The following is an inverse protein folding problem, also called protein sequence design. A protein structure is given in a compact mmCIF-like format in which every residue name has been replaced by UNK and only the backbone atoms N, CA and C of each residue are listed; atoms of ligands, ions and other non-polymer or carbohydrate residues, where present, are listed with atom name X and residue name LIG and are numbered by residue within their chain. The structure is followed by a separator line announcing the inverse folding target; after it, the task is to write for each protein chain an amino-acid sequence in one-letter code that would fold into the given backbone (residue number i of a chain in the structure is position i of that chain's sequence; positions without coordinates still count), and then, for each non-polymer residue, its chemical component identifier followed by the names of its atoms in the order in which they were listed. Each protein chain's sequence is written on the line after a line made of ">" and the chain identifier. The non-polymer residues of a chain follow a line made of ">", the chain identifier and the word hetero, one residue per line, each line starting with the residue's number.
data_IF_337474136224
#
_entry.id   IF_337474136224
#
_cell.length_a   1.000
_cell.length_b   1.000
_cell.length_c   1.000
_cell.angle_alpha   90.00
_cell.angle_beta   90.00
_cell.angle_gamma   90.00
#
_symmetry.space_group_name_H-M   'P 1'
#
loop_
_entity.id
_entity.type
_entity.pdbx_description
1 polymer ?
#
# COMPACT_ATOMS: atom_id res chain seq x y z
N UNK A 1 6.90 6.90 8.67
CA UNK A 1 6.85 7.07 7.32
C UNK A 1 8.46 6.57 6.90
N UNK A 2 9.37 7.15 7.26
CA UNK A 2 10.98 7.02 7.02
C UNK A 2 11.66 5.75 6.87
N UNK A 3 11.07 5.08 8.47
CA UNK A 3 11.32 3.91 8.66
C UNK A 3 11.10 2.41 7.87
N UNK A 4 9.44 2.79 7.41
CA UNK A 4 9.15 2.12 6.52
C UNK A 4 9.29 1.63 4.92
N UNK A 5 9.71 3.16 4.41
CA UNK A 5 10.28 3.04 3.42
C UNK A 5 11.51 2.50 3.26
N UNK A 6 12.50 2.88 4.04
CA UNK A 6 13.86 1.89 4.33
C UNK A 6 13.42 0.68 4.61
N UNK A 7 12.45 0.32 5.15
CA UNK A 7 12.41 -1.63 5.22
C UNK A 7 12.11 -1.66 3.92
N UNK A 8 10.51 -1.07 3.32
CA UNK A 8 10.50 -1.63 1.88
C UNK A 8 11.69 -1.60 0.83
N UNK A 9 12.36 -0.47 0.64
CA UNK A 9 13.46 -0.35 -0.01
C UNK A 9 14.45 -1.96 -0.02
N UNK A 10 14.41 -2.05 1.43
CA UNK A 10 15.40 -3.40 1.51
C UNK A 10 14.65 -4.51 1.11
N UNK A 11 13.20 -5.14 1.21
CA UNK A 11 12.47 -5.73 0.83
C UNK A 11 12.49 -5.59 -0.30
N UNK A 12 13.31 -4.68 -1.57
CA UNK A 12 13.43 -4.64 -2.73
C UNK A 12 14.50 -4.84 -3.15
N UNK A 13 15.30 -4.76 -2.19
CA UNK A 13 17.06 -4.99 -2.59
C UNK A 13 16.84 -6.50 -2.20
N UNK A 14 16.21 -7.56 -1.54
CA UNK A 14 16.12 -8.39 -1.10
C UNK A 14 15.57 -9.28 -2.12
N UNK A 15 14.29 -9.41 -2.56
CA UNK A 15 13.53 -9.76 -3.44
C UNK A 15 14.24 -9.64 -4.71
N UNK A 16 14.69 -8.38 -4.94
CA UNK A 16 15.29 -8.53 -6.26
C UNK A 16 16.66 -9.06 -6.76
N UNK A 17 17.40 -9.30 -6.14
CA UNK A 17 18.78 -9.78 -5.82
C UNK A 17 18.57 -11.30 -5.83
N UNK A 18 17.19 -12.04 -5.60
CA UNK A 18 16.91 -13.15 -5.70
C UNK A 18 16.15 -13.43 -7.15
N UNK A 19 15.31 -12.13 -7.32
CA UNK A 19 15.00 -12.70 -8.79
C UNK A 19 16.18 -12.48 -9.89
N UNK A 20 17.23 -11.89 -9.45
CA UNK A 20 18.57 -12.31 -10.60
C UNK A 20 19.31 -13.25 -10.16
N UNK A 21 19.17 -14.07 -9.34
CA UNK A 21 20.06 -14.76 -9.05
C UNK A 21 19.06 -16.21 -8.94
N UNK A 22 17.82 -16.20 -8.92
CA UNK A 22 17.02 -17.42 -9.16
C UNK A 22 16.15 -17.30 -10.59
N UNK A 23 15.94 -16.30 -10.72
CA UNK A 23 15.46 -16.57 -11.99
C UNK A 23 16.05 -16.38 -13.36
N UNK A 24 17.26 -15.09 -13.30
CA UNK A 24 18.12 -14.61 -14.43
C UNK A 24 19.37 -15.75 -14.22
N UNK A 25 19.39 -16.52 -13.23
CA UNK A 25 20.63 -17.56 -13.29
C UNK A 25 22.01 -16.69 -12.72
N UNK A 26 21.67 -14.88 -13.13
CA UNK A 26 22.97 -14.02 -12.34
C UNK A 26 24.14 -14.63 -11.28
N UNK A 27 25.10 -14.77 -11.31
CA UNK A 27 26.54 -15.12 -9.71
C UNK A 27 25.91 -13.76 -8.83
N UNK A 28 26.21 -14.34 -7.36
CA UNK A 28 26.16 -13.57 -6.49
C UNK A 28 27.28 -12.78 -6.48
N UNK A 29 27.34 -11.07 -7.16
CA UNK A 29 28.66 -10.35 -6.87
C UNK A 29 28.65 -9.56 -7.22
N UNK A 30 29.57 -8.22 -6.79
CA UNK A 30 29.23 -7.14 -6.67
C UNK A 30 28.58 -5.81 -7.87
N UNK A 31 29.31 -6.61 -9.22
CA UNK A 31 28.92 -5.88 -10.14
C UNK A 31 27.13 -6.30 -10.45
N UNK A 32 26.53 -7.16 -9.72
CA UNK A 32 25.25 -7.55 -10.06
C UNK A 32 24.67 -6.91 -9.18
N UNK A 33 24.81 -6.88 -7.80
CA UNK A 33 24.50 -6.31 -6.74
C UNK A 33 24.17 -4.99 -6.94
N UNK A 34 25.26 -3.76 -6.95
CA UNK A 34 25.45 -2.49 -6.93
C UNK A 34 24.40 -1.84 -7.60
N UNK A 35 24.19 -2.34 -9.02
CA UNK A 35 22.81 -2.02 -10.12
C UNK A 35 21.72 -1.80 -9.07
N UNK A 36 20.98 -2.66 -8.53
CA UNK A 36 20.27 -2.96 -7.80
C UNK A 36 20.19 -1.72 -6.80
N UNK A 37 21.05 -1.77 -5.53
CA UNK A 37 21.18 -0.90 -4.92
C UNK A 37 21.17 0.45 -5.33
N UNK A 38 21.56 0.70 -6.46
CA UNK A 38 21.66 2.02 -6.87
C UNK A 38 20.48 2.44 -7.47
N UNK A 39 19.87 1.04 -7.97
CA UNK A 39 17.90 1.53 -8.62
C UNK A 39 18.37 1.96 -9.89
N UNK A 40 19.67 1.62 -10.20
CA UNK A 40 19.46 1.38 -12.16
C UNK A 40 19.35 0.22 -12.87
N UNK A 41 19.07 -0.84 -12.26
CA UNK A 41 18.58 -2.03 -12.09
C UNK A 41 17.19 -2.21 -11.54
N UNK A 42 16.23 -2.64 -12.61
CA UNK A 42 14.85 -2.94 -11.85
C UNK A 42 13.85 -4.34 -12.35
N UNK A 43 14.85 -5.10 -11.14
CA UNK A 43 14.26 -6.59 -11.24
C UNK A 43 12.97 -6.87 -10.85
N UNK A 44 12.27 -7.78 -12.03
CA UNK A 44 11.13 -8.45 -11.75
C UNK A 44 10.46 -8.54 -10.55
N UNK A 45 8.83 -8.61 -10.73
CA UNK A 45 8.06 -8.30 -9.38
C UNK A 45 8.30 -8.27 -8.08
N UNK A 46 9.19 -7.06 -8.42
CA UNK A 46 10.13 -6.63 -7.02
C UNK A 46 9.88 -4.81 -7.38
N UNK A 47 9.26 -4.14 -8.29
CA UNK A 47 8.90 -2.84 -8.82
C UNK A 47 8.11 -2.32 -8.01
N UNK A 48 7.51 -3.36 -7.22
CA UNK A 48 5.97 -2.25 -6.81
C UNK A 48 6.75 -2.38 -5.48
N UNK A 49 7.57 -2.64 -4.79
CA UNK A 49 8.37 -2.46 -3.57
C UNK A 49 9.15 -1.18 -3.54
N UNK A 50 9.80 -0.79 -4.52
CA UNK A 50 10.27 0.59 -4.82
C UNK A 50 9.33 1.47 -4.90
N UNK A 51 8.46 1.30 -5.75
CA UNK A 51 6.84 1.88 -5.92
C UNK A 51 5.87 2.52 -4.39
N UNK A 52 6.26 1.18 -3.82
CA UNK A 52 5.77 1.58 -2.41
C UNK A 52 6.87 2.40 -1.76
N UNK A 53 8.13 2.43 -1.74
CA UNK A 53 8.87 3.34 -0.84
C UNK A 53 9.04 4.47 -1.46
N UNK A 54 8.46 4.64 -2.46
CA UNK A 54 8.26 6.13 -3.10
C UNK A 54 7.52 6.41 -2.89
N UNK A 55 6.48 5.78 -2.80
CA UNK A 55 4.39 6.48 -1.87
C UNK A 55 5.00 7.20 -0.53
N UNK A 56 5.85 6.53 -0.13
CA UNK A 56 6.22 6.70 1.91
C UNK A 56 6.78 7.82 1.93
N UNK A 57 7.67 7.95 0.84
CA UNK A 57 8.48 9.29 0.54
C UNK A 57 7.74 10.44 0.07
N UNK A 58 7.44 10.53 -0.96
CA UNK A 58 6.40 11.54 -1.21
C UNK A 58 5.31 11.40 0.04
N UNK A 59 4.73 10.80 0.39
CA UNK A 59 3.60 11.39 1.72
C UNK A 59 4.36 12.07 2.19
N UNK A 60 5.58 11.88 2.84
CA UNK A 60 6.73 12.62 3.70
C UNK A 60 7.18 13.57 3.55
N UNK A 61 6.99 13.94 2.21
CA UNK A 61 8.34 15.58 1.62
C UNK A 61 6.48 16.16 1.35
N UNK A 62 5.36 15.86 1.21
CA UNK A 62 4.21 16.19 0.78
C UNK A 62 3.51 15.93 2.04
N UNK A 63 4.05 15.79 3.36
CA UNK A 63 2.77 15.82 4.57
C UNK A 63 2.16 17.10 4.83
N UNK A 64 3.00 18.44 4.35
CA UNK A 64 2.13 19.25 4.74
C UNK A 64 1.08 20.07 3.42
N UNK A 65 1.25 20.07 2.17
CA UNK A 65 0.44 20.23 1.32
C UNK A 65 -0.62 18.37 1.21
N UNK A 66 -0.60 17.95 1.68
CA UNK A 66 -1.48 16.60 1.37
C UNK A 66 -2.69 17.03 2.90
N UNK A 67 -2.07 17.24 4.06
CA UNK A 67 -2.72 17.40 5.12
C UNK A 67 -3.98 19.08 4.84
N UNK A 68 -2.98 20.05 4.46
CA UNK A 68 -4.30 20.95 3.95
C UNK A 68 -5.00 20.67 2.99
N UNK A 69 -5.02 19.68 1.56
CA UNK A 69 -5.35 19.42 0.82
C UNK A 69 -6.82 18.26 1.76
N UNK A 70 -6.51 17.49 2.65
CA UNK A 70 -7.38 16.83 3.06
C UNK A 70 -8.52 17.39 4.47
N UNK A 71 -8.09 18.82 4.54
CA UNK A 71 -8.53 19.60 5.42
C UNK A 71 -10.01 20.33 4.81
N UNK A 72 -9.85 20.29 3.20
CA UNK A 72 -10.76 20.75 2.09
C UNK A 72 -11.33 19.95 1.47
N UNK A 73 -12.55 19.33 1.55
CA UNK A 73 -13.29 18.10 1.02
C UNK A 73 -12.98 18.06 -0.29
N UNK A 74 -13.91 19.27 -0.50
CA UNK A 74 -14.08 19.36 -2.24
C UNK A 74 -12.56 19.44 -3.01
N UNK A 75 -11.89 20.57 -2.55
CA UNK A 75 -10.52 20.61 -3.24
C UNK A 75 -9.58 19.52 -3.15
N UNK A 76 -9.84 18.33 -1.74
CA UNK A 76 -8.92 17.12 -1.80
C UNK A 76 -9.64 16.46 -2.98
N UNK A 77 -11.33 16.16 -3.57
CA UNK A 77 -11.33 15.28 -3.76
C UNK A 77 -11.11 15.76 -5.97
N UNK A 78 -11.38 17.33 -5.83
CA UNK A 78 -10.80 17.96 -7.15
C UNK A 78 -9.45 17.44 -7.83
N UNK A 79 -8.19 17.72 -6.72
CA UNK A 79 -6.64 17.23 -6.82
C UNK A 79 -7.04 16.19 -6.70
N UNK A 80 -7.73 14.82 -5.93
CA UNK A 80 -7.28 13.41 -6.75
C UNK A 80 -8.00 13.06 -8.16
N UNK A 81 -8.85 14.09 -8.72
CA UNK A 81 -9.37 14.04 -9.81
C UNK A 81 -8.47 14.19 -11.13
N UNK A 82 -8.17 15.21 -11.24
CA UNK A 82 -6.82 16.08 -11.81
C UNK A 82 -5.73 15.07 -11.42
N UNK A 83 -5.37 14.81 -10.51
CA UNK A 83 -3.88 13.28 -10.62
C UNK A 83 -4.26 12.26 -11.70
N UNK A 84 -5.68 12.40 -11.71
CA UNK A 84 -5.76 11.22 -12.98
C UNK A 84 -5.46 11.40 -14.45
N UNK A 85 -5.05 12.92 -14.62
CA UNK A 85 -4.58 13.52 -15.92
C UNK A 85 -3.57 13.16 -15.78
N UNK A 86 -2.72 12.91 -14.89
CA UNK A 86 -1.24 12.29 -14.85
C UNK A 86 -1.05 10.98 -15.91
N UNK A 87 -2.29 10.43 -16.09
CA UNK A 87 -2.16 8.93 -16.91
C UNK A 87 -1.93 9.26 -18.21
N UNK A 88 -2.15 10.54 -18.80
CA UNK A 88 -1.63 11.38 -20.20
C UNK A 88 -0.37 11.45 -20.62
N UNK A 89 0.67 11.67 -19.55
CA UNK A 89 2.37 11.50 -19.72
C UNK A 89 2.52 10.45 -20.88
N UNK A 90 3.45 11.49 -21.62
CA UNK A 90 4.01 10.59 -22.64
C UNK A 90 5.18 9.48 -22.17
N UNK A 91 4.89 8.20 -21.72
CA UNK A 91 5.70 7.12 -21.12
C UNK A 91 6.56 6.73 -21.54
N UNK A 92 6.45 6.86 -22.93
CA UNK A 92 7.56 6.21 -23.60
C UNK A 92 9.18 7.43 -24.51
N UNK A 93 8.46 8.48 -23.44
CA UNK A 93 9.96 9.16 -23.57
C UNK A 93 10.73 9.24 -22.17
N UNK A 94 10.34 8.88 -20.90
CA UNK A 94 10.69 8.10 -19.74
C UNK A 94 11.49 6.83 -19.74
N UNK A 95 12.62 7.17 -19.55
CA UNK A 95 13.89 5.90 -19.66
C UNK A 95 14.71 6.03 -18.49
N UNK A 96 14.51 7.03 -17.87
CA UNK A 96 15.10 6.77 -16.61
C UNK A 96 15.05 5.64 -15.44
N UNK A 97 15.27 4.55 -14.87
CA UNK A 97 15.21 3.56 -14.18
C UNK A 97 14.44 4.13 -13.02
N UNK A 98 15.48 5.47 -12.20
CA UNK A 98 14.73 5.95 -11.19
C UNK A 98 13.62 6.83 -11.01
N UNK A 99 13.25 6.96 -11.98
CA UNK A 99 11.66 8.15 -12.52
C UNK A 99 10.65 7.19 -12.75
N UNK A 100 11.35 6.00 -13.49
CA UNK A 100 9.68 4.86 -13.61
C UNK A 100 8.93 4.65 -12.34
N UNK A 101 9.42 4.57 -11.86
CA UNK A 101 8.55 4.35 -10.38
C UNK A 101 7.76 5.40 -9.57
N UNK A 102 8.17 7.15 -10.05
CA UNK A 102 7.52 8.02 -9.97
C UNK A 102 6.27 8.68 -10.71
N UNK A 103 6.71 8.48 -12.28
CA UNK A 103 6.01 8.87 -13.40
C UNK A 103 5.19 8.06 -14.61
N UNK A 104 5.91 6.86 -14.36
CA UNK A 104 6.01 5.77 -15.33
C UNK A 104 6.87 5.90 -16.62
N UNK A 105 6.71 4.35 -16.70
CA UNK A 105 7.84 4.21 -18.38
C UNK A 105 7.13 3.16 -18.89
N UNK A 106 7.75 2.70 -20.24
CA UNK A 106 7.22 1.36 -20.92
C UNK A 106 8.54 0.59 -20.69
N UNK A 107 9.87 0.92 -20.68
CA UNK A 107 11.07 -0.13 -20.63
C UNK A 107 11.30 -0.80 -20.00
N UNK A 108 10.30 -1.07 -18.66
CA UNK A 108 9.59 -2.06 -17.78
C UNK A 108 8.22 -1.74 -17.23
N UNK A 109 7.88 -2.68 -15.77
CA UNK A 109 6.63 -2.76 -15.63
C UNK A 109 7.00 -1.81 -14.67
N UNK A 110 5.99 -0.99 -14.49
CA UNK A 110 6.13 0.15 -13.58
C UNK A 110 4.45 0.65 -13.05
N UNK A 111 5.00 0.51 -11.62
CA UNK A 111 3.60 1.13 -10.58
C UNK A 111 3.65 2.67 -10.23
N UNK A 112 3.67 3.58 -11.06
CA UNK A 112 3.98 4.83 -10.83
C UNK A 112 3.10 5.85 -10.06
N UNK A 113 4.35 6.11 -8.66
CA UNK A 113 3.18 6.97 -7.97
C UNK A 113 2.14 7.76 -8.28
N UNK A 114 3.04 8.60 -8.96
CA UNK A 114 2.02 9.80 -9.03
C UNK A 114 0.35 9.69 -9.73
N UNK A 115 0.15 8.45 -10.53
CA UNK A 115 -1.09 7.70 -11.53
C UNK A 115 -2.11 7.61 -10.30
N UNK A 116 -0.97 6.20 -9.53
CA UNK A 116 -1.75 5.51 -8.02
C UNK A 116 -2.21 6.76 -6.79
N UNK A 117 -1.77 8.24 -6.86
CA UNK A 117 -1.59 8.79 -5.85
C UNK A 117 -3.05 9.60 -5.26
N UNK A 118 -3.89 9.45 -6.63
CA UNK A 118 -5.35 9.28 -6.35
C UNK A 118 -5.83 9.04 -4.98
N UNK A 119 -5.38 7.77 -4.82
CA UNK A 119 -6.04 6.44 -3.94
C UNK A 119 -5.20 7.05 -2.65
N UNK A 120 -4.17 6.90 -2.52
CA UNK A 120 -3.44 7.73 -1.55
C UNK A 120 -4.37 9.04 -0.93
N UNK A 121 -4.66 10.06 -1.19
CA UNK A 121 -5.46 11.06 -1.18
C UNK A 121 -6.65 10.74 -1.03
N UNK A 122 -7.46 9.97 -1.54
CA UNK A 122 -8.94 9.94 -0.70
C UNK A 122 -8.83 9.06 -0.02
N UNK A 123 -8.16 7.76 0.38
CA UNK A 123 -7.77 7.53 1.53
C UNK A 123 -7.64 8.03 2.66
N UNK A 124 -6.94 9.60 2.64
CA UNK A 124 -6.78 10.72 3.85
C UNK A 124 -8.04 11.09 3.78
N UNK A 125 -8.84 11.56 2.73
CA UNK A 125 -10.19 12.18 2.64
C UNK A 125 -10.90 11.27 3.72
N UNK A 126 -10.99 10.21 3.42
CA UNK A 126 -12.00 9.47 3.60
C UNK A 126 -11.77 9.02 5.55
N UNK A 127 -10.31 9.02 5.23
CA UNK A 127 -10.05 9.14 7.07
C UNK A 127 -10.46 10.51 7.93
N UNK A 128 -10.02 11.11 7.24
CA UNK A 128 -10.34 12.83 7.73
C UNK A 128 -11.16 13.10 8.05
N UNK A 129 -12.44 12.79 6.96
CA UNK A 129 -13.91 12.90 7.07
C UNK A 129 -15.01 12.02 7.62
N UNK A 130 -14.05 11.20 8.37
CA UNK A 130 -15.25 10.11 8.63
C UNK A 130 -15.93 8.98 7.89
N UNK A 131 -15.60 9.45 6.48
CA UNK A 131 -16.59 8.61 5.62
C UNK A 131 -16.60 7.31 5.48
N UNK A 132 -18.03 6.80 5.67
CA UNK A 132 -18.01 5.45 5.86
C UNK A 132 -18.95 4.87 4.32
N UNK A 133 -20.15 4.21 4.98
CA UNK A 133 -21.50 3.86 3.53
C UNK A 133 -21.77 5.37 3.06
N UNK A 134 -21.70 5.68 2.11
CA UNK A 134 -22.02 6.59 1.00
C UNK A 134 -22.30 5.87 0.22
N UNK A 135 -23.58 6.06 -0.58
CA UNK A 135 -24.28 6.20 -1.85
C UNK A 135 -23.63 6.76 -2.77
N UNK A 136 -23.39 8.07 -2.75
CA UNK A 136 -22.94 9.27 -3.80
C UNK A 136 -21.26 8.16 -3.79
N UNK A 137 -20.62 8.09 -2.74
CA UNK A 137 -19.50 6.72 -3.08
C UNK A 137 -19.58 5.96 -4.29
N UNK A 138 -20.81 5.05 -3.73
CA UNK A 138 -20.77 3.73 -4.16
C UNK A 138 -21.09 3.83 -5.73
N UNK A 139 -22.22 5.16 -5.84
CA UNK A 139 -22.88 5.32 -7.07
C UNK A 139 -21.14 6.00 -7.91
N UNK A 140 -20.20 6.95 -7.58
CA UNK A 140 -19.60 7.09 -8.32
C UNK A 140 -18.38 5.82 -8.39
N UNK A 141 -18.27 4.95 -7.38
CA UNK A 141 -17.11 3.48 -7.40
C UNK A 141 -18.15 2.68 -8.75
N UNK A 142 -19.23 2.42 -8.28
CA UNK A 142 -20.17 1.52 -9.77
C UNK A 142 -19.96 2.59 -11.27
N UNK A 143 -19.39 3.91 -11.52
CA UNK A 143 -19.65 4.48 -12.66
C UNK A 143 -18.36 4.00 -12.75
N UNK A 144 -17.75 4.15 -11.89
CA UNK A 144 -15.89 4.12 -12.67
C UNK A 144 -15.33 2.49 -12.84
N UNK A 145 -16.33 1.58 -12.28
CA UNK A 145 -15.95 0.10 -12.97
C UNK A 145 -16.91 -0.46 -13.46
N UNK A 146 -18.08 0.58 -14.14
CA UNK A 146 -19.53 0.31 -15.24
C UNK A 146 -18.63 0.94 -16.16
N UNK A 147 -17.53 1.99 -16.31
CA UNK A 147 -17.26 2.47 -17.35
C UNK A 147 -15.64 2.01 -17.78
N UNK A 148 -15.34 1.20 -16.98
CA UNK A 148 -13.97 0.44 -17.22
C UNK A 148 -14.67 -0.64 -17.92
N UNK A 149 -16.00 -1.41 -17.37
CA UNK A 149 -16.27 -2.76 -17.78
C UNK A 149 -16.58 -2.15 -19.72
N UNK A 150 -17.27 -1.20 -19.68
CA UNK A 150 -18.13 -0.50 -21.13
C UNK A 150 -17.14 -0.71 -21.48
N UNK A 151 -15.86 -0.56 -21.61
CA UNK A 151 -14.85 -0.08 -22.17
C UNK A 151 -14.20 -1.08 -22.60
N UNK A 152 -14.17 -1.82 -22.25
CA UNK A 152 -13.56 -3.33 -22.03
C UNK A 152 -14.12 -4.42 -22.98
N UNK A 153 -15.57 -4.11 -22.35
CA UNK A 153 -16.24 -5.19 -23.68
C UNK A 153 -17.07 -4.50 -24.68
N UNK A 154 -16.75 -3.22 -25.07
CA UNK A 154 -16.38 -2.46 -26.41
C UNK A 154 -15.67 -2.78 -27.61
N UNK A 155 -14.55 -3.09 -26.98
CA UNK A 155 -13.38 -2.77 -27.59
C UNK A 155 -13.72 -4.08 -28.78
N UNK A 156 -12.81 -3.61 -30.06
CA UNK A 156 -13.18 -5.65 -30.92
C UNK A 156 -12.44 -6.40 -30.64
N UNK A 157 -11.06 -6.01 -29.73
CA UNK A 157 -10.67 -7.31 -29.52
C UNK A 157 -10.35 -8.06 -27.97
N UNK A 158 -11.48 -6.79 -26.96
CA UNK A 158 -11.88 -7.04 -25.78
C UNK A 158 -10.53 -7.27 -25.48
N UNK A 159 -9.39 -6.09 -25.75
CA UNK A 159 -8.26 -5.81 -24.67
C UNK A 159 -8.65 -5.23 -23.65
N UNK A 160 -7.83 -5.47 -22.55
CA UNK A 160 -7.88 -4.64 -21.22
C UNK A 160 -7.27 -3.28 -21.08
N UNK A 161 -7.78 -2.53 -20.70
CA UNK A 161 -6.98 -1.43 -20.58
C UNK A 161 -5.64 -1.56 -20.02
N UNK A 162 -4.33 -0.84 -20.20
CA UNK A 162 -3.21 -0.79 -20.23
C UNK A 162 -3.49 -0.07 -18.73
N UNK A 163 -2.43 -1.81 -18.43
CA UNK A 163 -1.74 -1.56 -17.09
C UNK A 163 -0.51 -0.84 -16.77
N UNK A 164 0.39 -1.75 -17.73
CA UNK A 164 1.94 -0.79 -17.47
C UNK A 164 2.25 0.26 -18.78
N UNK A 165 2.43 1.09 -18.49
CA UNK A 165 2.16 2.02 -17.31
C UNK A 165 0.27 2.15 -17.26
N UNK A 166 0.00 2.87 -16.76
CA UNK A 166 -1.26 2.30 -15.86
C UNK A 166 -2.51 3.69 -16.89
N UNK A 167 -3.25 3.39 -17.55
CA UNK A 167 -4.78 4.26 -18.22
C UNK A 167 -5.46 4.66 -17.18
N UNK A 168 -6.14 5.70 -17.07
CA UNK A 168 -6.86 6.18 -16.15
C UNK A 168 -7.59 4.99 -16.18
N UNK A 169 -8.43 4.22 -17.00
CA UNK A 169 -9.51 3.56 -17.07
C UNK A 169 -9.40 2.09 -15.95
N UNK A 170 -7.83 1.62 -16.33
CA UNK A 170 -7.17 1.09 -15.19
C UNK A 170 -6.94 1.17 -13.86
N UNK A 171 -7.15 2.54 -13.94
CA UNK A 171 -6.83 3.08 -12.16
C UNK A 171 -8.31 3.00 -11.94
N UNK A 172 -9.55 3.51 -12.31
CA UNK A 172 -10.76 3.79 -12.08
C UNK A 172 -11.69 2.74 -11.78
N UNK A 173 -10.92 1.41 -12.61
CA UNK A 173 -11.81 0.09 -13.00
C UNK A 173 -12.47 -0.27 -11.58
N UNK A 174 -10.77 -0.71 -10.61
CA UNK A 174 -11.37 -1.12 -9.62
C UNK A 174 -11.84 -0.34 -8.24
N UNK A 175 -12.55 0.60 -8.45
CA UNK A 175 -13.14 1.70 -7.48
C UNK A 175 -14.24 0.74 -6.94
N UNK A 176 -15.31 -0.01 -7.45
CA UNK A 176 -15.86 -0.39 -6.55
C UNK A 176 -16.16 -1.79 -5.87
N UNK A 177 -14.92 -2.52 -6.08
CA UNK A 177 -14.22 -3.67 -5.40
C UNK A 177 -13.25 -2.95 -4.12
N UNK A 178 -12.67 -1.93 -4.50
CA UNK A 178 -11.81 -1.14 -3.63
C UNK A 178 -12.80 -0.20 -2.36
N UNK A 179 -14.19 0.22 -2.71
CA UNK A 179 -14.59 0.72 -2.07
C UNK A 179 -15.26 -0.54 -1.18
N UNK A 180 -15.89 -2.10 -1.97
CA UNK A 180 -16.47 -2.95 -0.82
C UNK A 180 -15.15 -3.61 0.14
N UNK A 181 -13.98 -3.61 -0.27
CA UNK A 181 -13.04 -3.49 0.54
C UNK A 181 -12.52 -2.72 1.52
N UNK A 182 -13.04 -1.55 1.54
CA UNK A 182 -12.99 -0.31 2.23
C UNK A 182 -13.78 -1.19 3.49
N UNK A 183 -15.20 -0.89 2.96
CA UNK A 183 -16.25 -1.36 4.10
C UNK A 183 -16.30 -2.74 4.43
N UNK A 184 -15.53 -3.59 4.46
CA UNK A 184 -15.26 -4.51 5.06
C UNK A 184 -14.17 -4.17 5.86
N UNK A 185 -13.47 -4.17 5.63
CA UNK A 185 -11.88 -3.50 6.65
C UNK A 185 -12.85 -2.49 7.70
N UNK A 186 -13.21 -1.55 7.55
CA UNK A 186 -14.17 -0.91 8.58
C UNK A 186 -15.22 -2.36 9.24
N UNK A 187 -15.59 -2.86 8.95
CA UNK A 187 -16.71 -4.41 9.71
C UNK A 187 -15.36 -5.29 10.19
N UNK A 188 -14.43 -5.69 9.76
CA UNK A 188 -13.79 -6.09 10.16
C UNK A 188 -13.17 -5.86 11.56
N UNK A 189 -12.63 -3.99 11.49
CA UNK A 189 -12.15 -3.51 12.94
C UNK A 189 -13.16 -3.77 13.87
N UNK A 190 -14.51 -3.59 13.98
CA UNK A 190 -15.36 -3.84 14.72
C UNK A 190 -16.12 -4.84 15.04
N UNK A 191 -15.05 -5.89 14.76
CA UNK A 191 -15.12 -7.66 14.96
C UNK A 191 -14.34 -8.36 14.98
N UNK A 192 -13.30 -7.95 15.27
CA UNK A 192 -11.81 -8.70 14.76
C UNK A 192 -11.39 -9.74 15.12
N UNK A 193 -11.77 -10.53 15.52
CA UNK A 193 -11.86 -11.90 16.03
C UNK A 193 -11.97 -13.52 14.93
N UNK A 194 -12.58 -12.65 13.98
CA UNK A 194 -12.95 -13.88 13.06
C UNK A 194 -12.06 -13.35 11.83
N UNK A 195 -11.17 -12.18 12.18
CA UNK A 195 -10.29 -11.61 11.12
C UNK A 195 -8.64 -11.65 11.61
N UNK A 196 -8.52 -12.46 13.00
CA UNK A 196 -7.26 -12.34 13.46
C UNK A 196 -6.17 -12.84 12.31
N UNK A 197 -6.46 -13.84 11.84
CA UNK A 197 -5.57 -14.48 10.63
C UNK A 197 -5.14 -13.22 10.02
N UNK A 198 -6.16 -13.00 9.07
CA UNK A 198 -5.94 -11.96 7.92
C UNK A 198 -5.22 -10.31 8.69
N UNK A 199 -5.50 -9.95 9.84
CA UNK A 199 -4.95 -9.02 10.63
C UNK A 199 -3.36 -9.66 10.49
N UNK A 200 -3.10 -10.67 11.08
CA UNK A 200 -1.72 -11.07 10.94
C UNK A 200 -0.99 -11.14 9.53
N UNK A 201 -1.68 -11.31 8.63
CA UNK A 201 -1.26 -11.23 7.19
C UNK A 201 -0.79 -9.25 7.26
N UNK A 202 -2.06 -8.80 7.54
CA UNK A 202 -1.22 -7.17 6.84
C UNK A 202 -0.78 -6.39 7.82
N UNK A 203 -0.59 -7.14 9.31
CA UNK A 203 0.79 -6.14 9.87
C UNK A 203 1.95 -7.07 10.12
N UNK A 204 2.15 -7.79 9.13
CA UNK A 204 3.18 -8.65 8.51
C UNK A 204 3.39 -8.21 6.96
N UNK A 205 2.58 -7.19 6.65
CA UNK A 205 2.95 -7.40 4.57
C UNK A 205 4.16 -7.82 4.17
N UNK A 206 5.20 -6.69 4.74
CA UNK A 206 6.55 -6.87 3.85
C UNK A 206 7.07 -8.27 3.58
N UNK A 207 6.79 -8.91 5.26
CA UNK A 207 7.67 -10.29 5.18
C UNK A 207 6.79 -10.98 4.57
N UNK A 208 5.51 -11.31 4.41
CA UNK A 208 4.92 -11.74 2.93
C UNK A 208 5.37 -11.92 1.73
N UNK A 209 5.38 -10.40 1.52
CA UNK A 209 5.67 -9.99 -0.02
C UNK A 209 6.82 -10.82 -0.40
N UNK A 210 7.71 -10.43 0.69
CA UNK A 210 9.79 -10.23 0.48
C UNK A 210 9.86 -11.91 0.32
N UNK A 211 9.68 -12.84 2.15
CA UNK A 211 9.46 -14.18 1.54
C UNK A 211 8.63 -15.00 0.39
N UNK A 212 7.20 -14.33 0.46
CA UNK A 212 6.63 -15.56 -0.86
C UNK A 212 7.29 -15.14 -1.89
N UNK A 213 8.03 -13.97 -2.25
CA UNK A 213 9.01 -13.59 -3.75
C UNK A 213 10.02 -14.66 -3.85
N UNK A 214 10.78 -14.18 -2.69
CA UNK A 214 11.98 -15.35 -2.63
C UNK A 214 11.92 -17.28 -3.07
N UNK A 215 10.62 -17.16 -1.91
CA UNK A 215 9.78 -18.94 -2.45
C UNK A 215 9.40 -19.28 -3.67
N UNK A 216 8.84 -18.02 -4.09
CA UNK A 216 8.22 -18.53 -5.39
C UNK A 216 9.65 -18.72 -6.58
N UNK A 217 10.65 -17.61 -6.72
CA UNK A 217 11.50 -17.56 -7.47
C UNK A 217 12.42 -18.43 -7.44
N UNK A 218 12.84 -19.37 -5.83
CA UNK A 218 13.95 -19.83 -5.58
C UNK A 218 12.98 -21.67 -5.97
N UNK A 219 11.69 -21.66 -5.88
CA UNK A 219 10.89 -22.72 -6.79
C UNK A 219 10.77 -22.78 -8.06
N UNK A 220 10.31 -21.74 -8.61
CA UNK A 220 10.82 -21.50 -10.22
C UNK A 220 11.67 -22.17 -10.91
N UNK A 221 13.22 -21.46 -10.65
CA UNK A 221 14.30 -21.62 -10.54
C UNK A 221 14.46 -23.47 -10.86
N UNK A 222 13.90 -23.97 -10.16
CA UNK A 222 14.06 -25.85 -10.08
C UNK A 222 12.90 -26.14 -10.69
N UNK A 223 12.46 -26.00 -11.31
CA UNK A 223 10.94 -26.60 -11.86
C UNK A 223 11.15 -26.23 -13.32
N UNK A 224 10.08 -27.13 -14.15
CA UNK A 224 10.34 -27.25 -15.74
C UNK A 224 8.82 -25.92 -15.75
N UNK A 225 9.08 -25.22 -17.02
CA UNK A 225 7.53 -24.09 -17.52
C UNK A 225 6.53 -24.82 -17.39
N UNK A 226 5.94 -25.45 -16.38
CA UNK A 226 4.61 -26.05 -16.53
C UNK A 226 3.39 -25.06 -15.97
N UNK A 227 2.33 -25.11 -16.81
CA UNK A 227 1.15 -24.26 -16.74
C UNK A 227 0.31 -25.01 -15.59
N UNK A 228 0.50 -24.75 -14.64
CA UNK A 228 -0.44 -25.16 -13.81
C UNK A 228 -1.91 -24.46 -13.71
N UNK A 229 -2.99 -25.09 -13.41
CA UNK A 229 -4.11 -25.02 -13.50
C UNK A 229 -4.25 -23.65 -12.83
N UNK A 230 -5.41 -23.10 -12.64
CA UNK A 230 -6.03 -21.93 -11.71
C UNK A 230 -6.00 -22.43 -10.06
N UNK A 231 -6.99 -23.99 -9.92
CA UNK A 231 -7.19 -24.43 -9.04
C UNK A 231 -5.83 -24.83 -8.31
N UNK A 232 -4.86 -25.32 -8.61
CA UNK A 232 -3.47 -25.52 -8.25
C UNK A 232 -2.41 -24.75 -7.77
N UNK A 233 -2.93 -23.21 -8.86
CA UNK A 233 -2.07 -22.04 -8.20
C UNK A 233 -2.69 -21.08 -7.09
N UNK A 234 -3.93 -21.52 -6.92
CA UNK A 234 -4.58 -21.32 -5.95
C UNK A 234 -3.94 -21.86 -4.41
N UNK A 235 -4.08 -23.50 -4.65
CA UNK A 235 -3.60 -24.33 -3.36
C UNK A 235 -2.09 -23.59 -3.21
N UNK A 236 -1.00 -23.86 -4.59
CA UNK A 236 0.12 -23.59 -3.98
C UNK A 236 0.11 -21.81 -3.30
N UNK A 237 -0.57 -21.35 -3.77
CA UNK A 237 -0.27 -19.54 -3.61
C UNK A 237 -0.73 -20.20 -1.40
N UNK A 238 -1.73 -20.69 -1.19
CA UNK A 238 -2.23 -20.96 -0.20
C UNK A 238 -0.81 -21.76 1.22
N UNK A 239 -0.17 -22.30 0.52
CA UNK A 239 0.69 -23.34 0.81
C UNK A 239 1.81 -22.35 1.36
N UNK A 240 2.52 -21.62 0.24
CA UNK A 240 2.97 -20.48 0.42
C UNK A 240 2.81 -19.98 1.79
N UNK A 241 1.61 -19.07 1.77
CA UNK A 241 0.76 -18.22 2.85
C UNK A 241 0.88 -19.28 4.06
N UNK A 242 1.22 -20.39 3.95
CA UNK A 242 0.90 -21.18 5.44
C UNK A 242 2.46 -21.32 5.71
N UNK A 243 3.74 -21.50 4.81
CA UNK A 243 5.10 -21.66 5.02
C UNK A 243 5.57 -20.08 5.70
N UNK A 244 4.84 -19.16 4.94
CA UNK A 244 5.24 -17.53 5.43
C UNK A 244 4.48 -17.39 7.19
N UNK A 245 3.44 -18.12 7.01
CA UNK A 245 2.87 -17.46 8.13
C UNK A 245 3.51 -18.10 9.47
N UNK A 246 3.58 -19.56 8.97
CA UNK A 246 4.55 -20.44 9.83
C UNK A 246 5.97 -19.83 10.66
N UNK A 247 6.56 -19.32 9.49
CA UNK A 247 8.09 -18.10 9.66
C UNK A 247 7.51 -17.31 10.68
N UNK A 248 6.49 -16.46 10.12
CA UNK A 248 6.24 -15.35 11.43
C UNK A 248 5.61 -15.82 12.83
N UNK A 249 5.09 -16.60 13.08
CA UNK A 249 4.12 -17.71 14.03
C UNK A 249 5.73 -18.10 15.09
N UNK A 250 6.90 -18.23 14.47
CA UNK A 250 8.12 -18.54 15.41
C UNK A 250 8.86 -17.68 15.30
N UNK A 251 8.92 -16.67 15.40
CA UNK A 251 9.61 -15.19 14.95
C UNK A 251 8.92 -14.47 15.54
N UNK A 252 7.66 -14.22 15.91
CA UNK A 252 7.13 -12.95 16.93
C UNK A 252 6.97 -13.88 18.11
N UNK A 253 7.08 -12.21 19.47
CA UNK A 253 6.56 -13.22 20.41
C UNK A 253 5.16 -13.18 20.48
N UNK A 254 4.50 -13.63 21.37
CA UNK A 254 2.92 -13.67 21.34
C UNK A 254 2.84 -12.36 22.20
N UNK A 255 1.66 -11.35 21.53
CA UNK A 255 1.73 -10.31 22.20
C UNK A 255 1.52 -9.99 24.01
N UNK A 256 2.08 -9.80 24.71
CA UNK A 256 1.95 -9.46 26.01
C UNK A 256 0.34 -9.22 26.27
N UNK A 257 -0.53 -10.09 26.82
CA UNK A 257 -1.73 -9.89 27.20
C UNK A 257 -1.61 -8.94 28.07
N UNK A 258 -2.06 -7.46 28.09
CA UNK A 258 -2.23 -6.40 28.94
C UNK A 258 -3.84 -6.67 29.81
N UNK A 259 -4.15 -7.15 31.02
CA UNK A 259 -5.28 -7.53 31.54
C UNK A 259 -5.69 -5.80 31.21
N UNK A 260 -7.47 -6.37 30.59
CA UNK A 260 -7.72 -5.00 31.16
C UNK A 260 -7.94 -4.72 32.11
N UNK A 261 -7.23 -2.94 32.90
CA UNK A 261 -7.90 -2.42 33.89
C UNK A 261 -9.45 -2.97 34.06
N UNK A 262 -9.39 -3.35 35.64
CA UNK A 262 -10.88 -3.77 35.98
C UNK A 262 -11.05 -2.42 36.14
N UNK A 263 -12.93 -2.10 35.69
CA UNK A 263 -13.80 -0.93 36.01
C UNK A 263 -13.88 -1.17 37.32
N UNK A 264 -13.44 -0.68 38.61
CA UNK A 264 -13.61 -0.54 40.02
C UNK A 264 -14.94 -0.05 39.96
N UNK A 265 -15.86 -0.85 40.20
CA UNK A 265 -17.55 0.38 40.46
C UNK A 265 -17.48 0.50 41.90
N UNK A 266 -17.09 1.85 41.84
CA UNK A 266 -16.91 2.98 43.40
C UNK A 266 -16.31 3.96 43.59
N UNK A 267 -15.97 4.45 42.55
CA UNK A 267 -15.21 5.92 42.35
C UNK A 267 -15.98 6.59 41.17
N UNK A 268 -17.08 6.63 41.72
CA UNK A 268 -18.52 8.24 41.27
C UNK A 268 -17.90 8.93 41.92
N UNK A 269 -17.28 10.31 41.83
CA UNK A 269 -17.47 11.08 42.99
C UNK A 269 -16.39 11.63 43.20
N UNK A 270 -15.14 12.59 42.73
CA UNK A 270 -14.80 13.72 42.90
C UNK A 270 -14.49 14.66 41.36
N UNK A 271 -15.70 15.40 41.67
CA UNK A 271 -15.68 16.54 41.07
C UNK A 271 -14.46 17.28 41.33
N UNK A 272 -13.23 18.02 40.69
CA UNK A 272 -12.32 18.84 41.04
C UNK A 272 -13.02 20.05 40.31
N UNK A 273 -14.49 20.75 40.85
CA UNK A 273 -14.32 22.21 40.91
C UNK A 273 -13.55 22.58 41.81
N UNK A 274 -12.80 23.26 42.06
CA UNK A 274 -12.29 24.71 42.89
C UNK A 274 -11.32 25.38 42.53
N UNK A 275 -11.69 26.72 42.55
CA UNK A 275 -11.42 28.25 42.15
C UNK A 275 -10.63 28.34 43.06
N UNK A 276 -9.45 29.46 42.16
CA UNK A 276 -8.86 30.63 42.88
C UNK A 276 -8.13 30.42 44.00
N UNK A 277 -6.95 31.08 44.27
CA UNK A 277 -6.91 32.84 43.81
C UNK A 277 -5.46 33.17 43.79
N UNK A 278 -5.73 34.04 42.72
CA UNK A 278 -4.42 34.99 42.60
C UNK A 278 -4.57 36.42 43.31
N UNK A 279 -3.22 35.91 44.28
CA UNK A 279 -2.45 37.00 44.81
C UNK A 279 -0.92 36.83 45.44
N UNK A 280 -0.35 37.64 44.83
CA UNK A 280 1.20 37.95 45.33
C UNK A 280 2.08 39.33 44.20
N UNK A 281 1.62 39.86 44.25
CA UNK A 281 2.70 41.34 43.69
C UNK A 281 3.01 42.10 45.31
N UNK A 282 4.69 42.21 45.34
CA UNK A 282 5.53 42.99 46.30
C UNK A 282 6.45 42.63 45.69
N UNK A 283 6.71 43.16 44.97
CA UNK A 283 8.01 44.23 45.88
C UNK A 283 9.18 44.55 46.48
N UNK A 284 10.17 44.04 45.94
CA UNK A 284 11.41 44.94 46.32
C UNK A 284 11.75 45.85 45.46
N UNK A 285 12.31 47.02 46.08
CA UNK A 285 12.87 47.54 44.75
C UNK A 285 14.60 47.44 45.99
N UNK A 286 15.74 47.23 44.92
CA UNK A 286 16.53 48.24 45.07
C UNK A 286 17.34 47.76 43.67
#
# INVERSE_FOLDING_TARGET
>A
MLLTALKTLIGFYVSGTAYRLFIDGRRLSWDNIRPILTIDDMPGWSEFLVSFAYLMLAGLVLFAPLRWLAERRWLGFAAAGALLLTTLIPYGSIHGMKLGPLIGTRDFASFPVLQYFPYYLIGMLFARHRIGWSWKVLAGAAAGTGLFLWKWLSAEDRVLPERFPPSVWWIVGPALLLYGYYLLARRMEKVPRPFAPIETLGRNVLWYLVLSNVLIFALKSNQPDTLVSALDGLWMALVFLAVVSFGVWITTKPPRWRPAVPDIPGVSGVSSDSSVPSSTRRTIRQ
#
